data_IF_395929129394
#
_entry.id   IF_395929129394
#
_cell.length_a   1.000
_cell.length_b   1.000
_cell.length_c   1.000
_cell.angle_alpha   90.00
_cell.angle_beta   90.00
_cell.angle_gamma   90.00
#
_symmetry.space_group_name_H-M   'P 1'
#
loop_
_entity.id
_entity.type
_entity.pdbx_description
1 polymer ?
#
# COMPACT_ATOMS: atom_id res chain seq x y z
N UNK A 1 -30.56 -38.86 5.16
CA UNK A 1 -29.24 -38.22 5.16
C UNK A 1 -30.13 -37.10 5.17
N UNK A 2 -30.12 -36.11 6.21
CA UNK A 2 -30.72 -34.86 6.76
C UNK A 2 -31.44 -33.88 5.14
N UNK A 3 -31.70 -33.37 4.41
CA UNK A 3 -32.02 -32.22 3.71
C UNK A 3 -31.64 -30.92 4.54
N UNK A 4 -32.34 -30.86 5.65
CA UNK A 4 -31.93 -29.43 6.19
C UNK A 4 -30.32 -29.15 6.77
N UNK A 5 -29.24 -30.52 6.77
CA UNK A 5 -28.21 -30.18 6.83
C UNK A 5 -27.23 -29.58 5.87
N UNK A 6 -27.99 -30.60 4.67
CA UNK A 6 -27.51 -30.22 3.33
C UNK A 6 -27.72 -28.25 3.26
N UNK A 7 -28.58 -27.80 3.68
CA UNK A 7 -29.39 -26.51 3.47
C UNK A 7 -28.80 -25.46 4.48
N UNK A 8 -28.09 -26.44 5.68
CA UNK A 8 -27.24 -25.40 6.95
C UNK A 8 -26.06 -24.84 6.19
N UNK A 9 -25.29 -25.79 5.62
CA UNK A 9 -24.32 -26.02 5.08
C UNK A 9 -23.93 -25.22 3.90
N UNK A 10 -25.29 -25.29 2.54
CA UNK A 10 -25.12 -24.58 1.33
C UNK A 10 -25.32 -23.29 2.03
N UNK A 11 -26.09 -22.77 2.65
CA UNK A 11 -26.47 -21.31 3.07
C UNK A 11 -24.94 -20.69 3.62
N UNK A 12 -24.30 -21.14 4.36
CA UNK A 12 -22.98 -20.56 5.11
C UNK A 12 -22.06 -20.65 3.93
N UNK A 13 -21.79 -21.67 3.05
CA UNK A 13 -21.03 -21.20 2.34
C UNK A 13 -21.49 -20.32 0.97
N UNK A 14 -22.62 -20.27 1.02
CA UNK A 14 -23.09 -19.33 0.03
C UNK A 14 -23.25 -17.75 0.59
N UNK A 15 -23.22 -17.57 1.85
CA UNK A 15 -22.92 -16.18 2.60
C UNK A 15 -21.75 -15.85 2.52
N UNK A 16 -20.73 -16.94 2.92
CA UNK A 16 -19.44 -16.39 2.79
C UNK A 16 -19.20 -16.15 1.28
N UNK A 17 -19.13 -16.39 0.19
CA UNK A 17 -19.17 -15.95 -1.15
C UNK A 17 -20.08 -14.85 -1.33
N UNK A 18 -21.06 -14.41 -0.38
CA UNK A 18 -21.74 -13.31 -1.44
C UNK A 18 -20.88 -12.58 0.17
N UNK A 19 -20.67 -12.63 0.98
CA UNK A 19 -20.05 -11.60 1.82
C UNK A 19 -18.61 -11.27 1.43
N UNK A 20 -17.59 -12.45 0.61
CA UNK A 20 -16.48 -11.96 -0.24
C UNK A 20 -16.98 -11.16 -1.44
N UNK A 21 -17.99 -10.96 -2.10
CA UNK A 21 -18.58 -9.99 -3.27
C UNK A 21 -18.87 -9.31 -2.97
N UNK A 22 -19.14 -8.97 -1.77
CA UNK A 22 -19.67 -7.58 -0.83
C UNK A 22 -18.61 -7.15 -0.40
N UNK A 23 -17.46 -7.76 0.21
CA UNK A 23 -16.32 -7.11 0.70
C UNK A 23 -15.29 -6.33 -1.04
N UNK A 24 -15.43 -6.71 -2.01
CA UNK A 24 -15.06 -6.30 -3.68
C UNK A 24 -14.15 -7.58 -3.46
N UNK A 25 -14.08 -8.45 -3.34
CA UNK A 25 -13.10 -9.46 -3.64
C UNK A 25 -13.98 -10.63 -4.20
N UNK A 26 -13.05 -11.43 -4.88
CA UNK A 26 -13.17 -12.26 -6.27
C UNK A 26 -13.72 -13.57 -6.14
N UNK A 27 -14.37 -14.47 -5.76
CA UNK A 27 -14.72 -15.80 -5.22
C UNK A 27 -13.67 -16.92 -5.54
N UNK A 28 -12.80 -16.28 -6.44
CA UNK A 28 -11.81 -17.52 -7.52
C UNK A 28 -10.23 -16.77 -6.68
N UNK A 29 -10.26 -15.71 -6.94
CA UNK A 29 -8.78 -15.08 -6.36
C UNK A 29 -9.06 -15.67 -5.20
N UNK A 30 -8.10 -16.13 -4.73
CA UNK A 30 -8.03 -16.62 -3.35
C UNK A 30 -7.42 -15.16 -2.34
N UNK A 31 -7.20 -15.29 -1.35
CA UNK A 31 -7.12 -14.11 -0.32
C UNK A 31 -5.29 -13.65 -0.75
N UNK A 32 -5.18 -12.61 -1.20
CA UNK A 32 -4.50 -11.34 -2.02
C UNK A 32 -4.14 -11.08 -0.56
N UNK A 33 -2.56 -11.20 0.03
CA UNK A 33 -2.19 -11.26 1.42
C UNK A 33 -0.89 -10.07 1.06
N UNK A 34 -1.00 -9.14 1.74
CA UNK A 34 0.67 -8.07 1.75
C UNK A 34 1.68 -9.12 2.13
N UNK A 35 2.98 -9.34 1.52
CA UNK A 35 4.63 -9.86 1.71
C UNK A 35 5.22 -9.22 1.84
N UNK A 36 5.72 -8.88 2.78
CA UNK A 36 7.28 -8.58 2.59
C UNK A 36 8.57 -8.71 1.43
N UNK A 37 8.13 -10.16 0.63
CA UNK A 37 8.45 -10.62 -0.45
C UNK A 37 8.32 -9.25 -1.87
N UNK A 38 7.46 -8.57 -1.54
CA UNK A 38 7.43 -7.23 -2.45
C UNK A 38 8.64 -6.23 -2.36
N UNK A 39 9.65 -6.50 -1.11
CA UNK A 39 10.64 -5.61 -1.35
C UNK A 39 11.94 -5.85 -2.13
N UNK A 40 12.88 -5.22 -1.98
CA UNK A 40 14.12 -5.85 -2.52
C UNK A 40 15.03 -6.77 -1.34
N UNK A 41 15.63 -7.79 -1.61
CA UNK A 41 16.63 -8.10 -1.20
C UNK A 41 17.42 -7.58 0.19
N UNK A 42 17.89 -6.20 -0.04
CA UNK A 42 18.45 -5.72 0.94
C UNK A 42 17.71 -5.21 2.36
N UNK A 43 16.48 -4.55 1.50
CA UNK A 43 15.23 -4.22 2.67
C UNK A 43 14.34 -5.37 3.06
N UNK A 44 14.44 -6.66 2.83
CA UNK A 44 13.58 -7.59 3.21
C UNK A 44 14.53 -8.15 5.20
N UNK A 45 16.06 -8.22 4.65
CA UNK A 45 16.84 -8.44 6.03
C UNK A 45 16.70 -7.15 6.53
N UNK A 46 16.35 -6.23 7.01
CA UNK A 46 16.24 -5.07 7.60
C UNK A 46 14.25 -5.44 8.08
N UNK A 47 13.31 -4.83 7.10
CA UNK A 47 12.42 -5.38 7.44
C UNK A 47 12.19 -6.50 8.59
N UNK A 48 13.32 -7.99 8.52
CA UNK A 48 12.79 -9.25 9.36
C UNK A 48 13.20 -8.50 10.42
N UNK A 49 14.28 -7.99 10.76
CA UNK A 49 15.18 -7.19 11.69
C UNK A 49 14.10 -6.46 12.85
N UNK A 50 13.16 -5.33 12.04
CA UNK A 50 12.58 -4.54 12.90
C UNK A 50 10.50 -5.54 13.09
N UNK A 51 10.48 -7.05 12.46
CA UNK A 51 9.64 -7.77 12.91
C UNK A 51 10.40 -8.30 13.92
N UNK A 52 11.36 -9.18 14.17
CA UNK A 52 11.68 -9.53 15.17
C UNK A 52 11.40 -8.71 16.82
N UNK A 53 11.74 -7.19 16.42
CA UNK A 53 11.60 -6.54 17.66
C UNK A 53 10.04 -6.32 17.80
N UNK A 54 8.80 -5.83 17.02
CA UNK A 54 7.74 -5.94 16.88
C UNK A 54 7.27 -7.10 17.77
N UNK A 55 7.50 -8.00 16.90
CA UNK A 55 6.79 -9.92 17.56
C UNK A 55 7.75 -10.60 18.66
N UNK A 56 8.62 -9.67 19.40
CA UNK A 56 9.54 -10.17 20.23
C UNK A 56 9.01 -11.19 21.16
N UNK A 57 7.14 -10.76 22.02
CA UNK A 57 6.51 -11.40 22.11
C UNK A 57 6.39 -12.99 22.06
N UNK A 58 6.23 -12.98 20.72
CA UNK A 58 5.81 -14.37 20.46
C UNK A 58 6.66 -14.54 19.15
N UNK A 59 7.78 -14.45 18.69
CA UNK A 59 8.75 -15.21 18.16
C UNK A 59 10.30 -15.87 19.11
N UNK A 60 10.89 -16.54 18.73
CA UNK A 60 11.76 -17.15 18.89
C UNK A 60 12.24 -17.56 20.53
N UNK A 61 10.67 -18.28 21.01
CA UNK A 61 10.78 -19.01 21.69
C UNK A 61 11.56 -20.18 21.68
N UNK A 62 11.67 -21.05 22.69
CA UNK A 62 12.24 -22.41 22.66
C UNK A 62 11.06 -23.24 22.17
N UNK A 63 9.92 -23.11 22.83
CA UNK A 63 8.76 -23.48 22.43
C UNK A 63 7.86 -23.78 21.19
N UNK A 64 7.81 -24.02 19.82
CA UNK A 64 7.73 -23.95 18.85
C UNK A 64 6.16 -23.19 18.84
N UNK A 65 5.19 -24.18 19.86
CA UNK A 65 3.69 -23.88 20.38
C UNK A 65 3.61 -22.22 20.91
N UNK A 66 4.19 -22.02 21.46
CA UNK A 66 4.32 -20.04 21.62
C UNK A 66 4.71 -19.13 20.58
N UNK A 67 5.78 -19.61 19.50
CA UNK A 67 5.79 -18.83 18.48
C UNK A 67 4.77 -18.57 17.26
N UNK A 68 4.18 -17.70 16.76
CA UNK A 68 3.84 -17.60 15.27
C UNK A 68 4.15 -18.32 14.04
N UNK A 69 3.57 -18.42 13.30
CA UNK A 69 4.07 -19.01 12.16
C UNK A 69 5.10 -17.60 10.89
N UNK A 70 6.14 -18.09 10.41
CA UNK A 70 6.98 -17.26 10.12
C UNK A 70 6.33 -16.56 8.62
N UNK A 71 5.44 -16.74 8.01
CA UNK A 71 4.23 -16.31 7.42
C UNK A 71 3.44 -15.54 7.82
N UNK A 72 2.87 -16.09 8.74
CA UNK A 72 2.27 -15.62 9.53
C UNK A 72 2.96 -13.85 10.32
N UNK A 73 4.03 -13.92 10.61
CA UNK A 73 4.76 -12.61 10.55
C UNK A 73 5.12 -11.78 9.69
N UNK A 74 5.27 -11.95 8.70
CA UNK A 74 5.83 -11.89 7.41
C UNK A 74 4.51 -10.85 6.97
N UNK A 75 3.01 -11.50 6.88
CA UNK A 75 2.11 -11.05 6.61
C UNK A 75 1.64 -9.81 7.64
N UNK A 76 1.74 -10.08 9.13
CA UNK A 76 1.32 -9.05 9.39
C UNK A 76 2.43 -8.19 9.59
N UNK A 77 3.78 -8.20 9.37
CA UNK A 77 4.41 -7.21 9.49
C UNK A 77 4.46 -6.22 7.98
N UNK A 78 4.01 -7.01 6.77
CA UNK A 78 3.73 -6.73 5.71
C UNK A 78 2.62 -5.05 5.74
N UNK A 79 1.41 -6.03 6.24
CA UNK A 79 0.48 -5.21 6.79
C UNK A 79 0.67 -4.18 7.35
N UNK A 80 1.38 -3.97 8.29
CA UNK A 80 1.56 -2.84 9.61
C UNK A 80 2.36 -1.88 8.38
N UNK A 81 3.45 -1.84 7.68
CA UNK A 81 4.67 -1.35 7.05
C UNK A 81 3.56 -0.60 5.97
N UNK A 82 2.44 -1.30 5.14
CA UNK A 82 1.64 -0.91 4.35
C UNK A 82 0.68 0.42 4.74
N UNK A 83 0.23 -0.11 6.17
CA UNK A 83 -0.80 0.80 6.91
C UNK A 83 0.39 1.84 7.96
N UNK A 84 1.25 1.88 8.19
CA UNK A 84 1.90 2.93 8.88
C UNK A 84 1.59 4.71 7.87
N UNK A 85 1.62 5.32 7.09
CA UNK A 85 1.23 6.18 6.81
C UNK A 85 0.06 6.66 7.16
N UNK A 86 -1.29 5.65 7.33
CA UNK A 86 -2.05 6.04 7.51
C UNK A 86 -2.35 6.18 9.24
N UNK A 87 -1.81 5.20 9.90
CA UNK A 87 -2.15 5.29 11.44
C UNK A 87 -1.49 6.67 11.70
N UNK A 88 0.15 7.27 11.37
CA UNK A 88 0.45 8.45 11.53
C UNK A 88 -0.80 9.55 11.29
N UNK A 89 -1.19 9.66 10.17
CA UNK A 89 -2.84 10.32 10.14
C UNK A 89 -3.88 10.58 10.73
N UNK A 90 -3.89 9.13 10.84
CA UNK A 90 -4.94 9.02 12.30
C UNK A 90 -4.87 9.18 13.94
N UNK A 91 -3.66 8.56 14.28
CA UNK A 91 -3.25 8.63 16.01
C UNK A 91 -1.85 8.64 15.83
N UNK A 92 -1.09 9.54 15.60
CA UNK A 92 0.52 9.43 15.92
C UNK A 92 1.19 8.88 17.16
N UNK A 93 0.41 9.27 17.91
CA UNK A 93 0.71 8.82 19.74
C UNK A 93 -0.16 7.62 19.84
N UNK A 94 -0.43 6.85 19.02
CA UNK A 94 -1.38 5.89 19.61
C UNK A 94 -0.20 4.57 19.76
N UNK A 95 -0.50 3.72 21.00
CA UNK A 95 0.54 2.80 21.37
C UNK A 95 0.94 1.53 20.12
N UNK A 96 0.76 1.28 19.06
CA UNK A 96 1.50 0.86 18.24
C UNK A 96 2.03 1.45 17.08
N UNK A 97 1.76 2.98 16.89
CA UNK A 97 2.97 3.62 16.42
C UNK A 97 4.28 3.74 17.01
N UNK A 98 3.99 4.38 18.35
CA UNK A 98 4.86 4.86 19.73
C UNK A 98 5.69 3.21 19.83
N UNK A 99 5.68 2.03 19.68
CA UNK A 99 5.91 0.99 19.32
C UNK A 99 7.11 0.80 18.14
N UNK A 100 6.39 0.94 16.97
CA UNK A 100 7.20 1.01 15.45
C UNK A 100 8.17 2.04 16.05
N UNK A 101 7.89 3.53 16.44
CA UNK A 101 8.79 4.36 16.78
C UNK A 101 9.92 3.87 17.68
N UNK A 102 9.89 3.03 18.89
CA UNK A 102 10.74 2.46 19.48
C UNK A 102 11.67 1.59 18.78
N UNK A 103 11.14 0.48 17.94
CA UNK A 103 11.40 -0.37 17.33
C UNK A 103 12.63 0.00 16.23
N UNK A 104 12.23 0.92 15.14
CA UNK A 104 13.00 1.96 14.65
C UNK A 104 14.00 2.38 14.69
N UNK A 105 14.01 3.26 15.79
CA UNK A 105 15.36 3.44 16.77
C UNK A 105 15.91 2.75 17.28
N UNK A 106 15.32 1.45 17.33
CA UNK A 106 16.90 0.56 17.86
C UNK A 106 17.52 -0.37 16.69
N UNK A 107 17.03 0.20 15.29
CA UNK A 107 17.36 -0.48 14.39
C UNK A 107 18.38 0.60 13.82
N UNK A 108 18.04 1.80 13.77
CA UNK A 108 18.00 2.50 13.18
C UNK A 108 17.72 3.03 11.66
N UNK A 109 16.08 2.20 11.57
CA UNK A 109 15.94 2.88 9.92
C UNK A 109 14.84 3.80 10.54
N UNK A 110 15.16 4.60 9.50
CA UNK A 110 14.52 6.14 9.69
C UNK A 110 12.98 5.60 9.28
N UNK A 111 12.10 6.69 9.43
CA UNK A 111 11.00 6.98 9.19
C UNK A 111 10.21 7.17 7.47
N UNK A 112 10.89 8.15 6.91
CA UNK A 112 11.72 8.35 5.45
C UNK A 112 11.73 6.66 4.90
N UNK A 113 12.51 6.05 5.22
CA UNK A 113 13.00 4.38 4.76
C UNK A 113 11.40 3.15 5.37
N UNK A 114 10.71 3.74 6.08
CA UNK A 114 9.54 2.84 6.33
C UNK A 114 8.63 3.22 5.02
N UNK A 115 8.06 4.87 5.28
CA UNK A 115 7.80 5.17 4.21
C UNK A 115 7.33 4.78 2.85
N UNK A 116 8.76 4.67 2.50
CA UNK A 116 9.46 4.05 1.03
C UNK A 116 8.84 2.60 1.01
N UNK A 117 8.96 1.74 1.88
CA UNK A 117 8.95 0.47 1.74
C UNK A 117 7.30 -0.02 2.09
N UNK A 118 6.31 0.95 3.05
CA UNK A 118 4.70 1.31 2.47
C UNK A 118 4.34 1.74 1.43
N UNK A 119 5.09 2.25 0.39
CA UNK A 119 4.60 2.33 -1.23
C UNK A 119 5.04 1.44 -1.50
N UNK A 120 6.43 0.75 -1.36
CA UNK A 120 6.92 -0.72 -2.62
C UNK A 120 5.48 -1.85 -2.41
N UNK A 121 5.33 -1.86 -0.88
CA UNK A 121 4.04 -2.74 -0.35
C UNK A 121 2.66 -2.63 -1.47
N UNK A 122 2.46 -1.30 -1.05
CA UNK A 122 0.99 -1.13 -1.42
C UNK A 122 0.97 -0.97 -3.21
N UNK A 123 2.18 -0.61 -4.16
CA UNK A 123 2.40 -0.79 -5.60
C UNK A 123 2.00 -1.90 -5.90
N UNK A 124 2.77 -3.44 -4.93
CA UNK A 124 2.58 -4.58 -5.19
C UNK A 124 0.99 -5.07 -5.01
N UNK A 125 0.88 -4.87 -3.66
CA UNK A 125 -0.36 -5.28 -3.08
C UNK A 125 -1.60 -4.99 -3.67
N UNK A 126 -2.04 -3.67 -4.36
CA UNK A 126 -2.91 -2.35 -4.90
C UNK A 126 -2.33 -2.23 -6.33
N UNK A 127 -2.08 -2.82 -7.28
CA UNK A 127 -1.63 -2.34 -8.24
C UNK A 127 -2.68 -1.10 -9.02
N UNK A 128 -1.94 0.35 -9.21
CA UNK A 128 -3.13 0.59 -10.07
C UNK A 128 -4.19 -0.18 -10.95
N UNK A 129 -5.25 0.00 -10.60
CA UNK A 129 -6.26 -0.21 -11.54
C UNK A 129 -6.30 -0.18 -13.46
N UNK A 130 -5.45 -1.00 -14.11
CA UNK A 130 -5.47 -0.29 -15.50
C UNK A 130 -7.38 0.35 -15.57
N UNK A 131 -6.97 1.57 -15.67
CA UNK A 131 -8.06 2.10 -16.34
C UNK A 131 -8.29 1.80 -17.57
N UNK A 132 -9.50 0.56 -17.40
CA UNK A 132 -10.19 0.25 -18.91
C UNK A 132 -9.77 1.24 -19.38
N UNK A 133 -9.55 1.39 -21.13
CA UNK A 133 -9.50 2.08 -21.75
C UNK A 133 -11.40 2.95 -22.04
N UNK A 134 -11.46 3.72 -21.56
CA UNK A 134 -12.92 5.03 -21.75
C UNK A 134 -12.83 4.01 -23.07
N UNK A 135 -14.23 3.95 -23.57
CA UNK A 135 -14.42 3.38 -25.10
C UNK A 135 -14.09 4.65 -26.22
N UNK A 136 -13.16 4.47 -26.93
CA UNK A 136 -12.32 5.80 -27.29
C UNK A 136 -12.72 6.60 -27.68
N UNK A 137 -12.31 8.09 -26.70
CA UNK A 137 -13.33 9.32 -27.09
C UNK A 137 -13.44 9.47 -28.62
N UNK A 138 -14.78 9.74 -29.08
CA UNK A 138 -14.96 10.06 -30.38
C UNK A 138 -14.05 11.32 -30.86
N UNK A 139 -13.58 11.54 -32.14
CA UNK A 139 -12.48 12.66 -32.16
C UNK A 139 -12.88 13.79 -31.70
N UNK A 140 -13.71 14.38 -31.41
CA UNK A 140 -13.52 15.56 -30.46
C UNK A 140 -12.52 15.74 -28.82
N UNK A 141 -12.50 14.75 -28.42
CA UNK A 141 -12.07 14.82 -26.91
C UNK A 141 -10.28 14.73 -27.31
N UNK A 142 -10.01 13.99 -28.11
CA UNK A 142 -8.17 14.12 -28.31
C UNK A 142 -7.57 15.65 -28.46
N UNK A 143 -8.56 16.15 -29.24
CA UNK A 143 -8.63 17.99 -29.50
C UNK A 143 -8.37 18.57 -28.28
N UNK A 144 -9.35 18.43 -27.47
CA UNK A 144 -9.88 19.42 -25.97
C UNK A 144 -8.61 18.71 -25.22
N UNK A 145 -8.40 17.69 -25.30
CA UNK A 145 -6.46 16.95 -24.32
C UNK A 145 -5.99 17.75 -24.51
N UNK A 146 -5.28 18.19 -25.94
CA UNK A 146 -4.33 18.65 -26.96
C UNK A 146 -4.47 19.87 -26.43
N UNK A 147 -5.19 20.61 -26.26
CA UNK A 147 -5.97 22.05 -26.39
C UNK A 147 -5.64 22.68 -25.16
N UNK A 148 -5.76 21.76 -23.87
CA UNK A 148 -5.57 21.63 -22.75
C UNK A 148 -3.77 21.51 -22.15
N UNK A 149 -2.90 20.33 -22.40
CA UNK A 149 -1.75 20.28 -22.58
C UNK A 149 -0.65 21.75 -23.38
N UNK A 150 -1.18 21.92 -24.33
CA UNK A 150 -0.82 22.92 -24.92
C UNK A 150 -1.40 24.75 -23.80
N UNK A 151 -2.08 24.74 -23.55
CA UNK A 151 -2.48 25.97 -22.63
C UNK A 151 -1.76 25.80 -21.11
N UNK A 152 -1.33 24.52 -20.61
CA UNK A 152 -0.40 24.47 -19.38
C UNK A 152 0.74 24.74 -19.63
N UNK A 153 1.01 24.43 -20.68
CA UNK A 153 2.70 24.50 -21.24
C UNK A 153 2.97 26.07 -21.52
N UNK A 154 1.91 26.90 -22.28
CA UNK A 154 2.26 28.40 -22.43
C UNK A 154 2.18 28.88 -20.91
N UNK A 155 1.33 28.27 -19.94
CA UNK A 155 0.91 28.67 -18.72
C UNK A 155 2.57 28.81 -17.96
N UNK A 156 3.17 27.64 -17.89
CA UNK A 156 4.19 27.60 -17.15
C UNK A 156 5.51 28.28 -18.15
N UNK A 157 5.85 28.50 -19.45
CA UNK A 157 6.11 29.29 -19.95
C UNK A 157 6.54 30.74 -19.46
N UNK A 158 4.83 31.29 -19.43
CA UNK A 158 5.10 32.69 -18.67
C UNK A 158 4.89 32.84 -16.84
N UNK A 159 4.95 32.07 -16.13
CA UNK A 159 5.27 31.67 -15.27
C UNK A 159 7.37 31.86 -15.20
N UNK A 160 7.66 30.85 -15.74
CA UNK A 160 9.17 31.52 -16.15
C UNK A 160 9.66 32.48 -16.02
N UNK A 161 9.15 32.76 -17.62
CA UNK A 161 9.35 34.02 -17.79
C UNK A 161 9.59 34.94 -16.65
N UNK A 162 8.14 35.07 -16.38
CA UNK A 162 8.00 36.03 -15.28
C UNK A 162 8.75 36.28 -13.75
N UNK A 163 9.14 35.09 -13.78
CA UNK A 163 9.91 34.38 -12.51
C UNK A 163 11.47 35.38 -13.24
N UNK A 164 12.03 35.12 -13.97
CA UNK A 164 13.40 35.48 -14.46
C UNK A 164 13.28 37.41 -15.10
N UNK A 165 12.29 37.94 -14.82
CA UNK A 165 12.34 39.22 -14.84
C UNK A 165 11.95 39.36 -13.39
N UNK A 166 11.70 39.03 -12.81
CA UNK A 166 11.72 39.46 -10.99
C UNK A 166 12.63 39.16 -10.51
N UNK A 167 13.55 38.54 -11.10
CA UNK A 167 15.15 38.02 -10.46
C UNK A 167 16.06 38.27 -11.29
N UNK A 168 15.97 39.59 -12.21
CA UNK A 168 16.93 40.55 -12.96
C UNK A 168 18.08 39.86 -14.12
N UNK A 169 17.54 38.55 -14.18
CA UNK A 169 17.99 37.76 -15.43
C UNK A 169 18.00 38.36 -16.57
N UNK A 170 18.79 38.76 -17.33
CA UNK A 170 18.25 38.73 -19.14
C UNK A 170 18.61 37.23 -19.66
N UNK A 171 17.67 36.19 -19.95
CA UNK A 171 17.45 35.13 -20.36
C UNK A 171 16.16 35.84 -21.88
N UNK A 172 16.69 35.17 -22.54
CA UNK A 172 16.05 35.24 -23.79
C UNK A 172 14.63 35.23 -24.16
N UNK A 173 13.85 35.43 -23.24
CA UNK A 173 12.47 35.17 -23.68
C UNK A 173 11.74 36.97 -24.69
#
# INVERSE_FOLDING_TARGET
>A
MNKAFGYMLGSTQAGQQVSLVLSGWKPKDGARLPSLAALEAPIIGRANKLQKLLFSNTLGFDDDALNIDEGVADVLTATLLMHYPDMLRLCEGGPLVLKMREAMVERSIGEAEVLAWSSSIRRVFMPPQELKPLPSPARGDTDQIAVLLEHVQRQTERLRCSSYKTNGWRSDC
#
